data_IF_655905969018
#
_entry.id   IF_655905969018
#
_cell.length_a   1.000
_cell.length_b   1.000
_cell.length_c   1.000
_cell.angle_alpha   90.00
_cell.angle_beta   90.00
_cell.angle_gamma   90.00
#
_symmetry.space_group_name_H-M   'P 1'
#
loop_
_entity.id
_entity.type
_entity.pdbx_description
1 polymer ?
#
# COMPACT_ATOMS: atom_id res chain seq x y z
N UNK A 1 -20.01 -2.64 19.05
CA UNK A 1 -19.08 -3.12 18.64
C UNK A 1 -18.38 -3.90 17.67
N UNK A 2 -18.16 -2.78 16.16
CA UNK A 2 -17.72 -3.44 14.74
C UNK A 2 -16.47 -4.33 15.48
N UNK A 3 -16.62 -5.46 15.06
CA UNK A 3 -15.14 -6.48 14.71
C UNK A 3 -13.80 -5.55 14.00
N UNK A 4 -12.73 -5.94 14.89
CA UNK A 4 -11.74 -5.72 14.32
C UNK A 4 -11.21 -6.88 12.80
N UNK A 5 -12.38 -6.35 11.84
CA UNK A 5 -11.64 -7.40 10.82
C UNK A 5 -10.51 -7.25 10.13
N UNK A 6 -9.61 -8.50 10.69
CA UNK A 6 -7.61 -7.69 9.92
C UNK A 6 -8.28 -7.16 9.15
N UNK A 7 -7.53 -6.03 8.88
CA UNK A 7 -7.07 -5.51 7.36
C UNK A 7 -6.20 -5.52 6.91
N UNK A 8 -6.68 -6.32 5.31
CA UNK A 8 -5.80 -6.95 4.54
C UNK A 8 -4.67 -5.71 4.41
N UNK A 9 -3.35 -6.07 4.31
CA UNK A 9 -2.17 -5.64 4.22
C UNK A 9 -2.52 -4.93 3.11
N UNK A 10 -2.52 -5.70 1.98
CA UNK A 10 -2.67 -5.54 0.23
C UNK A 10 -3.56 -4.69 0.07
N UNK A 11 -4.99 -4.22 0.47
CA UNK A 11 -6.02 -3.34 0.40
C UNK A 11 -5.56 -2.39 1.25
N UNK A 12 -4.99 -2.14 2.47
CA UNK A 12 -4.66 -1.19 3.28
C UNK A 12 -3.73 -0.25 2.80
N UNK A 13 -2.74 -0.53 1.97
CA UNK A 13 -1.64 -0.82 1.33
C UNK A 13 -1.72 0.21 0.03
N UNK A 14 -3.11 -0.65 -0.73
CA UNK A 14 -3.29 0.25 -2.18
C UNK A 14 -4.27 1.32 -1.81
N UNK A 15 -5.07 0.88 -0.80
CA UNK A 15 -6.25 2.49 -0.40
C UNK A 15 -4.97 3.40 0.24
N UNK A 16 -4.07 3.47 0.55
CA UNK A 16 -3.20 4.18 1.47
C UNK A 16 -2.70 4.86 -0.08
N UNK A 17 -1.93 4.39 -0.95
CA UNK A 17 -1.24 5.08 -2.19
C UNK A 17 -2.12 5.65 -3.08
N UNK A 18 -3.24 4.77 -3.20
CA UNK A 18 -4.04 5.59 -4.69
C UNK A 18 -5.00 6.89 -3.75
N UNK A 19 -5.30 6.65 -2.24
CA UNK A 19 -5.37 7.88 -1.66
C UNK A 19 -4.79 8.85 -1.79
N UNK A 20 -3.68 9.05 -1.71
CA UNK A 20 -2.53 10.10 -1.53
C UNK A 20 -1.97 10.41 -2.62
N UNK A 21 -2.13 9.69 -4.03
CA UNK A 21 -1.89 9.46 -5.47
C UNK A 21 -0.17 10.10 -4.94
N UNK A 22 0.39 8.96 -4.08
CA UNK A 22 1.94 8.59 -3.94
C UNK A 22 2.90 8.33 -5.33
N UNK A 23 3.06 8.60 -6.12
CA UNK A 23 4.03 8.40 -7.35
C UNK A 23 4.46 6.48 -6.76
N UNK A 24 4.92 5.59 -7.67
CA UNK A 24 5.49 4.52 -7.54
C UNK A 24 5.81 3.83 -8.38
N UNK A 25 6.70 2.82 -8.49
CA UNK A 25 7.20 2.17 -9.36
C UNK A 25 7.24 0.75 -9.40
N UNK A 26 6.35 0.09 -10.11
CA UNK A 26 5.54 -1.57 -10.14
C UNK A 26 6.76 -2.14 -10.87
N UNK A 27 7.43 -2.99 -10.38
CA UNK A 27 8.19 -3.76 -10.80
C UNK A 27 7.29 -5.56 -11.13
N UNK A 28 7.80 -5.52 -12.30
CA UNK A 28 6.78 -7.15 -12.83
C UNK A 28 7.63 -7.87 -12.73
N UNK A 29 7.12 -9.32 -12.88
CA UNK A 29 8.23 -10.50 -12.56
C UNK A 29 8.99 -10.88 -13.89
N UNK A 30 9.03 -10.14 -14.89
CA UNK A 30 9.73 -10.11 -16.14
C UNK A 30 11.13 -9.12 -16.32
N UNK A 31 11.03 -8.49 -14.75
CA UNK A 31 12.22 -7.75 -15.06
C UNK A 31 11.50 -5.89 -15.40
N UNK A 32 10.33 -5.48 -15.91
CA UNK A 32 9.93 -4.65 -16.39
C UNK A 32 9.94 -3.86 -15.41
N UNK A 33 10.33 -2.32 -15.57
CA UNK A 33 9.65 -1.42 -14.48
C UNK A 33 8.32 -0.16 -14.94
N UNK A 34 7.45 0.28 -14.34
CA UNK A 34 5.89 0.66 -14.63
C UNK A 34 6.52 2.03 -13.85
N UNK A 35 6.19 2.86 -14.14
CA UNK A 35 6.31 4.44 -13.18
C UNK A 35 4.99 5.20 -13.17
N UNK A 36 4.35 5.38 -12.38
CA UNK A 36 3.33 6.47 -12.26
C UNK A 36 2.25 6.46 -11.08
N UNK A 37 0.79 6.58 -10.70
CA UNK A 37 0.29 6.73 -10.10
C UNK A 37 -0.85 5.30 -10.05
N UNK A 38 -1.22 4.92 -9.26
CA UNK A 38 -2.30 3.44 -9.03
C UNK A 38 -3.85 4.32 -8.38
N UNK A 39 -4.51 4.86 -9.55
CA UNK A 39 -5.50 5.25 -9.42
C UNK A 39 -6.90 4.58 -9.20
N UNK A 40 -6.65 3.57 -9.63
CA UNK A 40 -7.88 1.86 -8.92
C UNK A 40 -7.20 0.55 -8.89
N UNK A 41 -8.04 -0.44 -8.63
CA UNK A 41 -7.93 -1.65 -8.22
C UNK A 41 -8.71 -2.64 -7.95
N UNK A 42 -8.63 -3.65 -7.98
CA UNK A 42 -9.59 -4.83 -7.76
C UNK A 42 -8.83 -5.68 -6.99
N UNK A 43 -9.02 -6.64 -7.26
CA UNK A 43 -8.95 -8.28 -6.71
C UNK A 43 -7.66 -8.59 -7.66
N UNK A 44 -7.57 -8.47 -9.03
CA UNK A 44 -6.81 -9.16 -10.13
C UNK A 44 -6.00 -8.26 -10.51
N UNK A 45 -6.41 -6.76 -10.25
CA UNK A 45 -5.50 -5.90 -11.16
C UNK A 45 -5.30 -4.64 -10.42
N UNK A 46 -4.77 -3.86 -10.58
CA UNK A 46 -4.55 -2.17 -10.61
C UNK A 46 -4.43 -1.20 -12.24
N UNK A 47 -4.91 -0.53 -12.20
CA UNK A 47 -4.75 0.70 -13.18
C UNK A 47 -4.04 1.69 -12.51
N UNK A 48 -3.21 2.01 -13.20
CA UNK A 48 -1.66 2.86 -13.74
C UNK A 48 -1.53 3.89 -14.12
N UNK A 49 -1.57 5.33 -13.90
CA UNK A 49 -1.87 6.51 -14.84
C UNK A 49 -0.35 7.04 -14.62
N UNK A 50 -0.06 7.64 -15.94
CA UNK A 50 1.25 8.17 -15.97
C UNK A 50 1.32 9.19 -17.35
N UNK A 51 1.60 10.43 -17.43
CA UNK A 51 1.19 11.32 -18.79
C UNK A 51 0.12 11.29 -19.23
N UNK A 52 -0.93 10.93 -18.69
CA UNK A 52 -2.08 10.83 -19.54
C UNK A 52 -2.95 9.66 -19.88
N UNK A 53 -1.78 8.56 -19.83
CA UNK A 53 -1.81 7.48 -20.15
C UNK A 53 -2.77 6.67 -18.92
N UNK A 54 -3.63 5.49 -19.47
CA UNK A 54 -4.04 4.84 -18.07
C UNK A 54 -3.86 3.08 -18.85
N UNK A 55 -2.87 2.08 -17.79
CA UNK A 55 -2.55 1.07 -18.10
C UNK A 55 -3.46 0.07 -16.92
N UNK A 56 -3.87 -0.98 -17.59
CA UNK A 56 -4.42 -2.49 -16.63
C UNK A 56 -3.25 -3.03 -16.53
N UNK A 57 -2.89 -3.18 -15.13
CA UNK A 57 -1.86 -4.30 -14.70
C UNK A 57 -2.38 -5.23 -14.19
N UNK A 58 -2.22 -6.44 -14.55
CA UNK A 58 -2.82 -7.68 -13.62
C UNK A 58 -1.70 -7.91 -12.76
N UNK A 59 -2.00 -8.12 -11.35
CA UNK A 59 -1.43 -8.64 -10.33
C UNK A 59 -0.02 -9.54 -10.42
N UNK A 60 -0.89 -10.80 -10.96
CA UNK A 60 0.36 -12.28 -11.43
C UNK A 60 1.34 -11.92 -11.97
N UNK A 61 1.70 -10.68 -12.59
CA UNK A 61 2.76 -10.08 -13.96
C UNK A 61 3.53 -8.93 -12.76
N UNK A 62 2.75 -8.69 -11.18
CA UNK A 62 3.63 -7.43 -10.31
C UNK A 62 4.35 -8.74 -9.67
N UNK A 63 5.74 -7.94 -9.50
CA UNK A 63 6.17 -8.42 -8.65
C UNK A 63 7.02 -7.87 -7.15
N UNK A 64 6.48 -6.45 -7.26
CA UNK A 64 6.17 -5.38 -6.61
C UNK A 64 6.21 -4.71 -6.62
N UNK A 65 5.50 -3.38 -5.64
CA UNK A 65 5.06 -2.06 -5.48
C UNK A 65 5.79 -1.46 -4.67
N UNK A 66 6.46 -0.31 -4.71
CA UNK A 66 7.45 0.31 -4.39
C UNK A 66 7.23 2.02 -4.66
N UNK A 67 6.50 2.49 -3.26
CA UNK A 67 6.30 3.79 -3.01
C UNK A 67 7.63 4.80 -3.55
N UNK A 68 7.77 6.38 -3.71
CA UNK A 68 8.68 7.40 -4.06
C UNK A 68 9.39 7.56 -2.50
N UNK A 69 8.56 7.55 -1.93
CA UNK A 69 9.12 7.59 -0.44
C UNK A 69 8.16 7.09 0.91
N UNK A 70 8.71 7.11 1.93
CA UNK A 70 8.12 6.37 3.22
C UNK A 70 6.38 6.47 3.37
N UNK A 71 6.06 5.66 3.38
CA UNK A 71 4.55 6.00 4.03
C UNK A 71 4.11 5.01 5.68
N UNK A 72 3.09 5.72 5.71
CA UNK A 72 2.61 5.31 7.06
C UNK A 72 1.45 4.60 7.00
N UNK A 73 1.36 3.38 7.27
CA UNK A 73 0.37 2.47 6.84
C UNK A 73 -0.69 2.36 8.14
N UNK A 74 -0.26 2.20 9.56
CA UNK A 74 -0.57 2.22 10.89
C UNK A 74 -0.29 3.29 11.46
N UNK A 75 -1.06 3.37 12.73
CA UNK A 75 -0.44 4.70 13.84
C UNK A 75 -0.01 3.67 14.94
N UNK A 76 1.19 4.20 15.43
CA UNK A 76 1.85 3.56 15.96
C UNK A 76 1.02 3.16 17.22
N UNK A 77 0.07 4.92 17.84
CA UNK A 77 -0.76 4.93 19.31
C UNK A 77 -1.77 4.05 19.16
N UNK A 78 -1.79 3.49 18.37
CA UNK A 78 -3.19 2.15 18.42
C UNK A 78 -2.74 0.90 18.79
N UNK A 79 -1.28 0.44 18.69
CA UNK A 79 -0.73 -0.52 19.06
C UNK A 79 -0.30 0.24 20.42
N UNK A 80 -1.51 -0.22 20.95
CA UNK A 80 -0.82 0.11 23.04
C UNK A 80 0.23 -1.08 23.17
N UNK A 81 1.00 -1.41 23.58
CA UNK A 81 1.95 -1.29 24.60
C UNK A 81 1.75 -0.60 25.54
N UNK A 82 0.93 -1.07 26.70
CA UNK A 82 1.17 0.23 27.76
C UNK A 82 2.87 -0.15 28.55
N UNK A 83 3.36 0.85 28.52
CA UNK A 83 4.62 0.79 29.66
C UNK A 83 4.38 0.15 30.94
N UNK A 84 4.72 -1.16 30.97
CA UNK A 84 4.93 -1.06 32.26
C UNK A 84 5.57 -0.46 33.22
N UNK A 85 4.72 0.45 34.21
CA UNK A 85 5.25 0.99 35.15
C UNK A 85 6.10 0.61 36.18
N UNK A 86 7.47 0.54 35.82
CA UNK A 86 7.92 0.31 37.24
C UNK A 86 7.90 0.57 38.20
N UNK A 87 7.42 -0.17 39.29
CA UNK A 87 7.32 0.19 40.61
C UNK A 87 8.89 0.03 41.23
N UNK A 88 8.96 1.54 41.47
CA UNK A 88 10.57 1.11 42.06
C UNK A 88 10.08 0.74 44.17
N UNK A 89 11.51 -0.43 44.21
CA UNK A 89 11.73 -0.51 45.43
C UNK A 89 13.02 0.30 46.06
#
# INVERSE_FOLDING_TARGET
MAADKPQNVQDVFLNHIRKTKTPVTVFLVNGVKLQGIISWFDNFSVLLRRDGHMQLVYKHAISTVMPSGPIQLFDPAAAGEKPAAGEQG
#
